data_IF_464145127161
#
_entry.id   IF_464145127161
#
_cell.length_a   1.000
_cell.length_b   1.000
_cell.length_c   1.000
_cell.angle_alpha   90.00
_cell.angle_beta   90.00
_cell.angle_gamma   90.00
#
_symmetry.space_group_name_H-M   'P 1'
#
loop_
_entity.id
_entity.type
_entity.pdbx_description
1 polymer ?
#
# COMPACT_ATOMS: atom_id res chain seq x y z
N UNK A 1 12.18 -16.68 -13.42
CA UNK A 1 11.90 -15.42 -14.31
C UNK A 1 12.75 -14.26 -13.15
N UNK A 2 14.05 -13.94 -13.75
CA UNK A 2 14.73 -13.38 -12.51
C UNK A 2 14.34 -11.67 -13.13
N UNK A 3 14.22 -11.06 -12.20
CA UNK A 3 13.75 -9.07 -12.42
C UNK A 3 14.94 -9.05 -12.27
N UNK A 4 16.22 -8.42 -13.63
CA UNK A 4 17.15 -8.07 -13.68
C UNK A 4 17.01 -6.60 -13.11
N UNK A 5 17.16 -5.79 -12.23
CA UNK A 5 17.38 -4.70 -11.85
C UNK A 5 18.18 -3.73 -12.67
N UNK A 6 18.07 -3.27 -13.75
CA UNK A 6 18.70 -2.39 -14.42
C UNK A 6 19.57 -1.38 -13.17
N UNK A 7 20.63 -1.08 -13.47
CA UNK A 7 21.32 -0.13 -12.58
C UNK A 7 20.66 1.25 -12.79
N UNK A 8 20.46 1.95 -11.85
CA UNK A 8 19.64 3.21 -11.74
C UNK A 8 21.00 4.29 -12.53
N UNK A 9 20.63 4.12 -13.11
CA UNK A 9 21.98 4.85 -14.57
C UNK A 9 21.01 6.07 -15.41
N UNK A 10 21.22 7.28 -14.76
CA UNK A 10 20.63 8.26 -15.26
C UNK A 10 18.78 8.76 -14.87
N UNK A 11 18.52 8.89 -13.66
CA UNK A 11 18.11 9.78 -12.96
C UNK A 11 18.16 11.37 -13.41
N UNK A 12 17.54 11.88 -14.18
CA UNK A 12 18.44 13.47 -14.07
C UNK A 12 17.89 14.27 -12.78
N UNK A 13 17.01 14.12 -12.36
CA UNK A 13 16.63 14.90 -11.17
C UNK A 13 18.09 14.79 -10.23
N UNK A 14 18.71 13.39 -9.79
CA UNK A 14 19.86 13.03 -8.81
C UNK A 14 21.44 14.09 -9.06
N UNK A 15 21.21 14.55 -10.13
CA UNK A 15 22.75 15.35 -11.06
C UNK A 15 22.11 16.82 -10.56
N UNK A 16 20.92 16.82 -10.37
CA UNK A 16 20.43 18.66 -9.83
C UNK A 16 20.39 18.93 -8.43
N UNK A 17 20.13 17.54 -7.76
CA UNK A 17 20.22 17.69 -5.67
C UNK A 17 21.68 17.77 -5.77
N UNK A 18 22.52 17.00 -6.53
CA UNK A 18 23.95 16.96 -5.79
C UNK A 18 24.74 18.50 -6.67
N UNK A 19 24.07 19.24 -7.22
CA UNK A 19 24.85 20.83 -8.14
C UNK A 19 24.50 21.69 -7.03
N UNK A 20 23.43 21.60 -6.01
CA UNK A 20 22.67 22.88 -5.22
C UNK A 20 23.61 22.98 -4.05
N UNK A 21 24.40 23.96 -3.87
CA UNK A 21 25.53 24.37 -3.34
C UNK A 21 24.43 25.27 -1.99
N UNK A 22 24.38 25.11 -0.79
CA UNK A 22 23.94 25.42 0.30
C UNK A 22 24.79 26.80 0.17
N UNK A 23 24.49 28.02 0.19
CA UNK A 23 25.21 29.18 0.39
C UNK A 23 25.54 29.69 1.30
N UNK A 24 26.82 29.43 1.86
CA UNK A 24 27.57 30.09 2.88
C UNK A 24 26.97 31.56 3.90
N UNK A 25 26.53 31.59 5.22
CA UNK A 25 25.63 32.50 5.29
C UNK A 25 27.06 33.48 5.65
N UNK A 26 26.79 34.82 5.17
CA UNK A 26 28.00 36.07 5.39
C UNK A 26 28.13 36.01 7.05
N UNK A 27 27.02 36.23 7.43
CA UNK A 27 27.12 36.35 8.84
C UNK A 27 26.68 35.59 9.81
N UNK A 28 27.33 34.54 10.22
CA UNK A 28 27.12 33.59 11.37
C UNK A 28 26.90 33.60 12.42
N UNK A 29 27.86 34.58 12.85
CA UNK A 29 28.11 35.07 14.33
C UNK A 29 26.73 35.77 14.31
N UNK A 30 25.99 36.78 13.52
CA UNK A 30 25.38 37.55 13.78
C UNK A 30 23.49 37.11 13.93
N UNK A 31 23.74 36.12 13.19
CA UNK A 31 22.31 35.20 13.26
C UNK A 31 21.75 34.59 14.86
N UNK A 32 20.74 35.42 15.07
CA UNK A 32 20.04 35.32 16.70
C UNK A 32 20.52 36.29 17.25
N UNK A 33 21.21 37.24 16.87
CA UNK A 33 21.75 38.61 18.05
C UNK A 33 20.87 40.05 17.33
N UNK A 34 20.77 40.99 18.19
CA UNK A 34 20.33 41.72 17.85
C UNK A 34 21.30 42.80 16.80
N UNK A 35 21.87 42.46 16.01
CA UNK A 35 23.13 43.01 14.93
C UNK A 35 22.13 43.90 14.17
N UNK A 36 22.34 44.85 13.69
CA UNK A 36 21.54 45.54 12.47
C UNK A 36 22.29 45.41 11.10
N UNK A 37 21.91 44.62 10.14
CA UNK A 37 22.78 45.09 8.87
C UNK A 37 23.02 46.04 8.54
N UNK A 38 24.20 46.63 7.70
CA UNK A 38 24.50 47.83 6.81
C UNK A 38 23.70 47.59 5.64
N UNK A 39 23.53 49.08 4.94
CA UNK A 39 22.96 48.83 3.50
C UNK A 39 23.59 47.82 2.17
N UNK A 40 24.75 47.77 2.73
CA UNK A 40 25.77 46.41 1.25
C UNK A 40 25.16 45.67 1.52
N UNK A 41 25.60 45.21 3.03
CA UNK A 41 24.96 43.54 3.52
C UNK A 41 23.70 43.20 3.30
N UNK A 42 22.72 44.25 3.45
CA UNK A 42 21.15 44.02 3.06
C UNK A 42 20.77 43.63 1.99
N UNK A 43 21.13 44.52 1.17
CA UNK A 43 21.26 44.50 -0.58
C UNK A 43 22.04 43.24 -0.68
N UNK A 44 22.81 42.06 -0.13
CA UNK A 44 24.09 41.38 -0.65
C UNK A 44 22.54 39.86 0.01
N UNK A 45 22.18 39.77 1.50
CA UNK A 45 21.44 39.48 1.80
C UNK A 45 20.12 39.49 0.76
N UNK A 46 19.76 40.59 0.43
CA UNK A 46 18.28 40.41 -0.30
C UNK A 46 18.28 39.60 -1.73
N UNK A 47 19.96 39.88 -2.54
CA UNK A 47 19.94 38.58 -3.35
C UNK A 47 20.23 37.29 -3.66
N UNK A 48 21.33 37.17 -1.93
CA UNK A 48 21.51 35.75 -1.95
C UNK A 48 20.01 34.75 -1.70
N UNK A 49 18.96 35.40 -1.10
CA UNK A 49 17.81 35.11 -0.32
C UNK A 49 16.72 35.12 -1.66
N UNK A 50 17.07 35.87 -3.03
CA UNK A 50 16.15 35.35 -4.26
C UNK A 50 16.98 34.13 -4.85
N UNK A 51 18.03 33.82 -4.68
CA UNK A 51 18.61 32.89 -5.12
C UNK A 51 18.16 31.42 -4.36
N UNK A 52 17.90 31.78 -3.08
CA UNK A 52 17.51 30.26 -2.42
C UNK A 52 16.44 30.21 -2.52
N UNK A 53 15.27 30.85 -2.83
CA UNK A 53 14.09 30.80 -3.12
C UNK A 53 13.87 30.36 -4.38
N UNK A 54 14.36 30.47 -5.51
CA UNK A 54 14.31 29.97 -6.77
C UNK A 54 14.88 28.63 -7.05
N UNK A 55 15.78 28.36 -5.72
CA UNK A 55 16.73 27.10 -6.28
C UNK A 55 15.72 26.19 -4.98
N UNK A 56 14.91 26.51 -4.21
CA UNK A 56 13.91 25.92 -3.72
C UNK A 56 12.40 25.47 -3.98
N UNK A 57 12.14 26.65 -5.08
CA UNK A 57 11.14 26.16 -6.16
C UNK A 57 11.40 25.17 -6.61
N UNK A 58 12.49 25.43 -7.81
CA UNK A 58 12.59 23.82 -8.74
C UNK A 58 12.71 22.36 -8.10
N UNK A 59 13.36 22.73 -6.48
CA UNK A 59 13.71 21.42 -5.84
C UNK A 59 11.70 21.13 -5.81
N UNK A 60 10.98 22.15 -5.09
CA UNK A 60 9.79 21.55 -4.84
C UNK A 60 8.85 21.30 -6.25
N UNK A 61 9.33 21.58 -7.63
CA UNK A 61 8.94 21.29 -8.93
C UNK A 61 9.49 19.86 -9.09
N UNK A 62 10.41 19.35 -8.65
CA UNK A 62 11.21 17.99 -8.87
C UNK A 62 10.67 17.11 -8.20
N UNK A 63 10.22 17.51 -6.70
CA UNK A 63 9.95 16.65 -6.19
C UNK A 63 8.10 15.98 -6.16
N UNK A 64 7.40 17.22 -6.79
CA UNK A 64 6.28 17.20 -7.22
C UNK A 64 5.85 16.20 -8.27
N UNK A 65 7.26 16.35 -9.14
CA UNK A 65 7.59 15.62 -10.64
C UNK A 65 7.70 14.16 -10.08
N UNK A 66 8.30 13.51 -9.07
CA UNK A 66 8.92 12.47 -8.89
C UNK A 66 7.76 11.94 -8.20
N UNK A 67 7.18 12.39 -7.19
CA UNK A 67 5.63 11.95 -6.56
C UNK A 67 4.63 11.63 -7.16
N UNK A 68 4.48 12.26 -8.66
CA UNK A 68 3.20 11.85 -9.68
C UNK A 68 3.78 10.80 -10.19
N UNK A 69 5.34 10.30 -10.44
CA UNK A 69 4.97 9.25 -11.41
C UNK A 69 5.07 8.26 -10.48
N UNK A 70 5.60 8.39 -9.18
CA UNK A 70 5.59 7.61 -7.72
C UNK A 70 3.96 6.75 -7.90
N UNK A 71 3.21 7.67 -7.86
CA UNK A 71 1.54 7.66 -7.84
C UNK A 71 1.24 6.74 -9.09
N UNK A 72 1.40 7.16 -10.50
CA UNK A 72 1.44 6.54 -11.35
C UNK A 72 1.81 5.06 -11.19
N UNK A 73 2.94 4.97 -10.45
CA UNK A 73 3.35 3.54 -10.94
C UNK A 73 2.58 2.82 -9.54
N UNK A 74 2.13 3.42 -8.59
CA UNK A 74 1.63 2.75 -7.10
C UNK A 74 0.53 2.54 -7.86
N UNK A 75 -0.60 3.34 -8.69
CA UNK A 75 -1.57 2.91 -9.12
C UNK A 75 -2.06 1.67 -10.68
N UNK A 76 -1.16 1.52 -10.72
CA UNK A 76 -0.34 0.63 -12.25
C UNK A 76 -0.32 -1.16 -10.97
N UNK A 77 0.49 -0.51 -9.87
CA UNK A 77 0.58 -1.70 -9.29
C UNK A 77 -0.55 -2.38 -8.75
N UNK A 78 -1.16 -1.35 -7.88
CA UNK A 78 -2.63 -1.98 -7.37
C UNK A 78 -3.76 -2.65 -8.25
N UNK A 79 -3.61 -2.11 -9.73
CA UNK A 79 -4.51 -2.80 -10.36
C UNK A 79 -4.22 -4.13 -11.35
N UNK A 80 -3.19 -4.13 -11.38
CA UNK A 80 -2.51 -5.65 -11.61
C UNK A 80 -2.17 -5.87 -10.26
N UNK A 81 -2.14 -6.20 -8.59
CA UNK A 81 -2.29 -6.95 -7.70
C UNK A 81 -4.25 -7.00 -7.97
N UNK A 82 -4.97 -6.45 -8.27
CA UNK A 82 -6.34 -6.54 -8.12
C UNK A 82 -6.99 -7.64 -9.19
N UNK A 83 -6.03 -7.55 -10.52
CA UNK A 83 -6.50 -8.30 -11.23
C UNK A 83 -5.67 -9.63 -10.77
N UNK A 84 -4.53 -9.93 -10.38
CA UNK A 84 -3.87 -10.99 -9.76
C UNK A 84 -5.07 -12.02 -9.43
N UNK A 85 -5.18 -11.25 -8.30
CA UNK A 85 -6.27 -12.00 -7.23
C UNK A 85 -7.33 -12.38 -7.59
N UNK A 86 -8.39 -11.59 -8.50
CA UNK A 86 -9.41 -12.45 -8.89
C UNK A 86 -9.12 -13.33 -9.94
N UNK A 87 -8.67 -13.17 -10.54
CA UNK A 87 -7.71 -14.36 -11.26
C UNK A 87 -7.61 -15.84 -10.50
N UNK A 88 -6.56 -15.70 -9.78
CA UNK A 88 -6.52 -16.41 -8.79
C UNK A 88 -7.23 -17.22 -8.05
N UNK A 89 -8.71 -16.11 -7.62
CA UNK A 89 -9.52 -16.68 -6.98
C UNK A 89 -10.38 -17.39 -8.25
N UNK A 90 -10.20 -16.61 -9.22
CA UNK A 90 -11.10 -17.47 -10.30
C UNK A 90 -10.90 -19.16 -10.51
N UNK A 91 -9.65 -19.44 -10.65
CA UNK A 91 -9.25 -20.80 -10.88
C UNK A 91 -8.36 -20.98 -8.93
N UNK A 92 -9.15 -21.26 -8.62
CA UNK A 92 -9.40 -22.00 -7.33
C UNK A 92 -9.71 -23.04 -7.16
N UNK A 93 -8.71 -24.08 -7.16
CA UNK A 93 -9.25 -25.23 -6.91
C UNK A 93 -10.94 -25.71 -6.29
N UNK A 94 -11.06 -25.03 -4.86
CA UNK A 94 -12.60 -24.73 -4.75
C UNK A 94 -13.70 -24.59 -5.70
N UNK A 95 -13.45 -23.65 -6.42
CA UNK A 95 -14.16 -23.55 -7.25
C UNK A 95 -14.45 -24.40 -8.22
N UNK A 96 -13.68 -25.50 -8.28
CA UNK A 96 -13.98 -26.98 -9.23
C UNK A 96 -14.84 -28.19 -8.63
N UNK A 97 -14.55 -28.29 -7.61
CA UNK A 97 -14.87 -29.26 -6.07
C UNK A 97 -16.47 -29.85 -6.31
N UNK A 98 -16.89 -30.22 -6.63
CA UNK A 98 -18.23 -30.81 -7.15
C UNK A 98 -19.42 -30.73 -5.48
N UNK A 99 -20.26 -29.85 -5.70
CA UNK A 99 -20.97 -29.26 -4.51
C UNK A 99 -21.32 -30.53 -3.79
N UNK A 100 -21.42 -32.10 -3.99
CA UNK A 100 -21.51 -32.88 -2.80
C UNK A 100 -20.06 -33.57 -2.06
N UNK A 101 -18.80 -32.85 -2.72
CA UNK A 101 -17.44 -33.35 -2.34
C UNK A 101 -17.85 -32.02 -0.89
N UNK A 102 -18.02 -30.94 -1.52
CA UNK A 102 -18.01 -29.82 -0.54
C UNK A 102 -18.71 -30.10 0.64
N UNK A 103 -19.82 -30.23 0.41
CA UNK A 103 -20.49 -30.92 1.45
C UNK A 103 -20.19 -31.96 2.31
N UNK A 104 -19.67 -33.22 1.59
CA UNK A 104 -19.04 -34.24 2.40
C UNK A 104 -18.02 -33.48 3.50
N UNK A 105 -17.37 -32.60 2.96
CA UNK A 105 -16.06 -31.40 3.55
C UNK A 105 -16.52 -30.73 4.85
N UNK A 106 -18.18 -29.89 4.38
CA UNK A 106 -18.55 -29.50 5.94
C UNK A 106 -18.96 -30.30 6.78
N UNK A 107 -19.63 -31.46 6.24
CA UNK A 107 -20.05 -32.60 7.55
C UNK A 107 -18.80 -33.13 8.30
N UNK A 108 -17.96 -32.65 8.42
CA UNK A 108 -16.30 -32.57 8.62
C UNK A 108 -16.12 -31.76 9.66
N UNK A 109 -16.76 -30.30 9.36
CA UNK A 109 -16.48 -29.62 10.46
C UNK A 109 -17.69 -29.62 11.44
N UNK A 110 -18.81 -30.63 11.16
CA UNK A 110 -19.35 -30.86 12.84
C UNK A 110 -18.84 -31.46 13.98
N UNK A 111 -19.02 -31.00 14.68
CA UNK A 111 -18.84 -31.93 16.04
C UNK A 111 -19.11 -33.75 15.64
N UNK A 112 -18.31 -34.81 15.58
CA UNK A 112 -18.73 -35.54 15.51
C UNK A 112 -19.94 -35.60 16.94
N UNK A 113 -21.30 -36.55 16.54
CA UNK A 113 -21.87 -36.37 17.49
C UNK A 113 -21.89 -37.38 18.48
N UNK A 114 -20.60 -37.71 19.18
CA UNK A 114 -19.82 -38.52 20.10
C UNK A 114 -19.90 -37.82 21.57
N UNK A 115 -21.27 -38.20 22.23
CA UNK A 115 -21.20 -38.00 23.25
C UNK A 115 -21.11 -37.14 23.97
N UNK A 116 -22.40 -36.87 24.76
CA UNK A 116 -22.63 -35.87 26.31
C UNK A 116 -22.34 -34.50 25.76
N UNK A 117 -23.34 -33.80 25.67
CA UNK A 117 -23.94 -32.37 26.18
C UNK A 117 -23.49 -31.21 25.26
N UNK A 118 -23.01 -31.34 24.26
CA UNK A 118 -22.42 -30.40 23.24
C UNK A 118 -23.47 -29.07 23.17
N UNK A 119 -22.88 -28.19 23.65
CA UNK A 119 -23.34 -27.08 24.27
C UNK A 119 -24.36 -26.60 22.70
N UNK A 120 -26.25 -26.63 22.76
CA UNK A 120 -26.51 -26.56 20.93
C UNK A 120 -26.05 -25.33 20.14
N UNK A 121 -25.03 -24.28 21.29
CA UNK A 121 -24.74 -23.11 20.71
C UNK A 121 -23.46 -23.20 19.44
N UNK A 122 -22.45 -24.11 19.85
CA UNK A 122 -21.43 -24.85 19.62
C UNK A 122 -22.13 -25.09 18.12
N UNK A 123 -22.56 -26.49 18.25
CA UNK A 123 -23.41 -27.26 17.00
C UNK A 123 -23.50 -26.10 15.82
N UNK A 124 -24.59 -25.21 16.76
CA UNK A 124 -25.10 -24.16 15.54
C UNK A 124 -24.42 -23.39 14.69
N UNK A 125 -23.04 -22.73 15.96
CA UNK A 125 -22.23 -22.05 15.30
C UNK A 125 -21.48 -22.86 14.10
N UNK A 126 -20.82 -24.10 13.94
CA UNK A 126 -20.41 -24.85 13.52
C UNK A 126 -21.09 -24.92 11.93
N UNK A 127 -22.30 -25.67 12.20
CA UNK A 127 -23.51 -25.88 10.87
C UNK A 127 -23.42 -24.35 10.11
N UNK A 128 -22.99 -22.84 10.80
CA UNK A 128 -23.46 -21.92 10.29
C UNK A 128 -22.10 -21.13 9.42
N UNK A 129 -21.27 -21.97 10.00
CA UNK A 129 -19.74 -21.67 9.27
C UNK A 129 -19.63 -21.22 8.06
N UNK A 130 -19.83 -22.33 7.22
CA UNK A 130 -20.05 -22.47 5.92
C UNK A 130 -20.89 -21.59 5.18
N UNK A 131 -21.65 -21.05 5.94
CA UNK A 131 -22.60 -20.03 5.08
C UNK A 131 -22.38 -18.54 5.39
N UNK A 132 -21.49 -18.12 5.83
CA UNK A 132 -20.76 -16.93 6.07
C UNK A 132 -19.56 -16.46 5.14
N UNK A 133 -18.56 -17.87 4.00
CA UNK A 133 -17.61 -17.73 3.60
C UNK A 133 -18.32 -17.12 2.20
N UNK A 134 -19.02 -17.59 1.49
CA UNK A 134 -19.33 -17.23 0.10
C UNK A 134 -20.84 -17.47 -0.26
N UNK A 135 -21.10 -16.41 -1.21
CA UNK A 135 -22.26 -17.03 -2.05
C UNK A 135 -22.77 -18.70 -2.07
N UNK A 136 -21.68 -18.86 -2.71
CA UNK A 136 -21.86 -20.31 -3.11
C UNK A 136 -22.00 -21.20 -2.30
N UNK A 137 -20.49 -21.44 -0.68
CA UNK A 137 -20.70 -21.86 0.52
C UNK A 137 -22.40 -21.72 1.09
N UNK A 138 -22.92 -20.63 0.67
CA UNK A 138 -23.97 -20.05 1.40
C UNK A 138 -25.22 -21.20 0.80
N UNK A 139 -25.17 -21.05 -0.37
CA UNK A 139 -26.47 -21.59 -1.57
C UNK A 139 -26.19 -23.49 -0.39
N UNK A 140 -25.16 -23.98 -0.96
CA UNK A 140 -24.62 -25.05 -1.04
C UNK A 140 -25.02 -25.59 0.92
N UNK A 141 -25.06 -24.83 1.68
CA UNK A 141 -25.19 -25.03 3.14
C UNK A 141 -27.13 -25.03 3.29
N UNK A 142 -27.64 -23.90 2.88
CA UNK A 142 -28.91 -23.36 2.70
C UNK A 142 -29.70 -25.33 1.96
N UNK A 143 -29.14 -25.31 1.21
CA UNK A 143 -29.52 -26.55 0.00
C UNK A 143 -29.31 -27.96 0.74
N UNK A 144 -28.50 -28.28 1.58
CA UNK A 144 -28.42 -29.53 2.23
C UNK A 144 -28.98 -29.85 3.25
N UNK A 145 -30.09 -31.07 3.75
CA UNK A 145 -30.71 -30.98 4.62
C UNK A 145 -29.62 -31.31 6.09
N UNK A 146 -28.93 -31.80 5.75
CA UNK A 146 -27.72 -32.66 6.85
C UNK A 146 -27.44 -31.32 7.59
N UNK A 147 -27.19 -30.00 7.60
CA UNK A 147 -26.70 -29.02 8.08
C UNK A 147 -27.65 -27.58 9.49
N UNK A 148 -28.79 -28.42 8.96
CA UNK A 148 -29.97 -28.09 9.89
C UNK A 148 -30.50 -29.12 10.87
#
# INVERSE_FOLDING_TARGET
>A
MVVSLAPAQDCPGLKFVDSISIPSSLLPACVGTNYAPGTHERIHIKSTLLDVHLQLSRLDEALAQINDVRDRIHRKQRTLQEYSAQYTALISPVRRVPPEILAEIFLYFLPHLVYNNADTTVVRRNRMLPSHICKRWRDLSLSTPNFW
#
